data_IF_579819724060
#
_entry.id   IF_579819724060
#
_cell.length_a   1.000
_cell.length_b   1.000
_cell.length_c   1.000
_cell.angle_alpha   90.00
_cell.angle_beta   90.00
_cell.angle_gamma   90.00
#
_symmetry.space_group_name_H-M   'P 1'
#
loop_
_entity.id
_entity.type
_entity.pdbx_description
1 polymer ?
#
# COMPACT_ATOMS: atom_id res chain seq x y z
N UNK A 1 -10.07 -5.83 -15.38
CA UNK A 1 -9.92 -5.41 -13.39
C UNK A 1 -10.93 -4.69 -12.76
N UNK A 2 -11.03 -5.09 -11.85
CA UNK A 2 -12.36 -4.43 -11.28
C UNK A 2 -11.19 -3.26 -10.13
N UNK A 3 -10.40 -2.76 -10.28
CA UNK A 3 -9.66 -1.19 -9.85
C UNK A 3 -8.75 -0.75 -11.37
N UNK A 4 -8.37 0.21 -11.06
CA UNK A 4 -6.74 0.59 -12.29
C UNK A 4 -6.16 1.72 -11.27
N UNK A 5 -4.87 2.09 -11.98
CA UNK A 5 -4.09 3.27 -11.38
C UNK A 5 -4.53 4.53 -12.41
N UNK A 6 -5.04 4.85 -13.52
CA UNK A 6 -5.36 5.82 -14.46
C UNK A 6 -5.78 6.53 -13.18
N UNK A 7 -4.90 8.22 -12.82
CA UNK A 7 -5.85 9.49 -12.18
C UNK A 7 -6.89 9.53 -13.08
N UNK A 8 -8.16 10.13 -12.80
CA UNK A 8 -9.65 11.06 -13.24
C UNK A 8 -10.11 9.13 -13.96
N UNK A 9 -9.67 8.02 -13.59
CA UNK A 9 -10.56 7.12 -14.47
C UNK A 9 -12.01 6.76 -13.40
N UNK A 10 -12.86 6.17 -13.92
CA UNK A 10 -14.20 5.98 -12.88
C UNK A 10 -13.48 4.58 -11.98
N UNK A 11 -12.40 4.17 -12.50
CA UNK A 11 -11.77 2.92 -11.71
C UNK A 11 -10.28 3.59 -10.98
N UNK A 12 -10.08 4.69 -10.83
CA UNK A 12 -8.90 5.12 -10.41
C UNK A 12 -8.39 5.13 -9.00
N UNK A 13 -7.47 5.22 -8.34
CA UNK A 13 -7.46 5.83 -7.01
C UNK A 13 -8.20 6.15 -6.14
N UNK A 14 -8.34 7.56 -6.70
CA UNK A 14 -9.49 8.23 -6.14
C UNK A 14 -10.59 7.82 -6.16
N UNK A 15 -11.19 6.76 -6.47
CA UNK A 15 -12.93 6.15 -6.71
C UNK A 15 -12.60 4.92 -5.71
N UNK A 16 -11.57 4.01 -5.77
CA UNK A 16 -11.21 2.90 -5.03
C UNK A 16 -12.45 2.35 -3.98
N UNK A 17 -12.92 3.09 -3.01
CA UNK A 17 -13.56 3.14 -2.00
C UNK A 17 -14.99 2.80 -2.49
N UNK A 18 -15.29 3.45 -3.33
CA UNK A 18 -16.55 3.55 -4.25
C UNK A 18 -17.07 1.88 -4.83
N UNK A 19 -16.03 1.56 -5.80
CA UNK A 19 -15.83 0.63 -6.29
C UNK A 19 -16.98 -1.01 -5.47
N UNK A 20 -16.18 -1.15 -4.45
CA UNK A 20 -16.33 -2.00 -3.79
C UNK A 20 -17.35 -2.01 -2.32
N UNK A 21 -18.43 -1.69 -2.66
CA UNK A 21 -18.73 -1.21 -1.16
C UNK A 21 -19.76 -2.32 -0.66
N UNK A 22 -18.90 -3.17 0.41
CA UNK A 22 -18.37 -2.10 1.69
C UNK A 22 -16.77 -2.51 1.81
N UNK A 23 -16.46 -3.31 1.12
CA UNK A 23 -15.43 -3.98 1.35
C UNK A 23 -14.03 -3.29 1.37
N UNK A 24 -14.16 -1.94 0.16
CA UNK A 24 -12.88 -1.04 -0.24
C UNK A 24 -13.27 0.03 0.32
N UNK A 25 -14.16 0.17 0.99
CA UNK A 25 -14.39 1.62 1.87
C UNK A 25 -13.40 2.14 2.50
N UNK A 26 -12.80 1.93 3.60
CA UNK A 26 -11.40 2.46 4.11
C UNK A 26 -10.54 3.49 3.19
N UNK A 27 -10.30 2.52 1.46
CA UNK A 27 -9.39 3.61 0.58
C UNK A 27 -10.08 4.69 0.37
N UNK A 28 -11.44 5.11 0.50
CA UNK A 28 -12.06 6.42 0.90
C UNK A 28 -11.59 7.05 1.64
N UNK A 29 -12.42 6.83 2.82
CA UNK A 29 -12.69 6.95 4.08
C UNK A 29 -11.63 7.02 5.51
N UNK A 30 -10.38 5.99 5.12
CA UNK A 30 -9.77 5.96 5.94
C UNK A 30 -8.89 6.78 6.10
N UNK A 31 -8.37 7.07 7.53
CA UNK A 31 -7.06 8.55 7.89
C UNK A 31 -5.38 8.18 8.38
N UNK A 32 -5.71 7.08 7.98
CA UNK A 32 -4.17 6.38 8.47
C UNK A 32 -3.71 5.55 6.76
N UNK A 33 -3.79 6.19 5.67
CA UNK A 33 -3.55 5.25 4.67
C UNK A 33 -2.34 5.43 4.24
N UNK A 34 -1.92 5.02 3.20
CA UNK A 34 -0.24 4.63 2.72
C UNK A 34 -0.68 4.88 0.76
N UNK A 35 0.83 5.57 0.17
CA UNK A 35 1.78 6.00 0.46
C UNK A 35 1.82 7.33 1.65
N UNK A 36 2.97 7.92 2.49
CA UNK A 36 2.70 8.89 2.77
C UNK A 36 3.65 9.87 2.58
N UNK A 37 4.03 11.09 2.57
CA UNK A 37 5.35 12.06 2.53
C UNK A 37 6.10 11.83 3.59
N UNK A 38 7.17 11.60 3.20
CA UNK A 38 7.99 11.25 4.29
C UNK A 38 9.07 12.25 4.23
N UNK A 39 8.98 13.09 5.12
CA UNK A 39 9.62 14.73 5.38
C UNK A 39 10.54 14.82 6.34
N UNK A 40 12.20 14.48 6.02
CA UNK A 40 12.72 14.72 6.71
C UNK A 40 12.63 16.04 8.33
N UNK A 41 12.28 16.84 8.07
CA UNK A 41 11.39 18.02 9.05
C UNK A 41 11.00 17.21 9.80
N UNK A 42 9.60 16.38 9.14
CA UNK A 42 8.86 15.89 10.34
C UNK A 42 8.90 14.34 11.12
N UNK A 43 10.14 14.00 11.12
CA UNK A 43 10.74 12.49 11.16
C UNK A 43 10.74 13.40 12.72
N UNK A 44 10.11 11.87 14.07
CA UNK A 44 10.72 11.70 15.39
C UNK A 44 12.04 10.78 15.23
N UNK A 45 12.63 11.40 15.42
CA UNK A 45 14.03 10.46 15.87
C UNK A 45 14.11 9.68 17.10
N UNK A 46 13.81 8.34 17.17
CA UNK A 46 13.39 7.39 18.47
C UNK A 46 15.01 6.72 18.49
N UNK A 47 16.21 7.12 19.20
CA UNK A 47 17.70 6.35 19.56
C UNK A 47 17.60 5.13 20.31
N UNK A 48 15.89 4.45 21.19
CA UNK A 48 15.66 3.59 21.67
C UNK A 48 15.38 2.80 20.74
N UNK A 49 15.04 3.02 19.50
CA UNK A 49 15.01 1.83 18.27
C UNK A 49 15.99 1.09 18.38
N UNK A 50 15.85 -0.24 18.36
CA UNK A 50 17.11 -1.41 18.07
C UNK A 50 17.04 -1.29 16.61
N UNK A 51 17.97 -1.67 15.73
CA UNK A 51 18.33 -1.82 14.37
C UNK A 51 17.00 -3.42 14.34
N UNK A 52 16.47 -3.14 13.35
CA UNK A 52 15.51 -4.87 12.57
C UNK A 52 16.21 -5.62 12.65
N UNK A 53 16.26 -6.69 13.40
CA UNK A 53 16.38 -8.48 13.27
C UNK A 53 15.93 -8.97 12.41
N UNK A 54 16.48 -9.36 11.29
CA UNK A 54 16.22 -10.41 10.00
C UNK A 54 16.58 -11.49 10.51
N UNK A 55 15.49 -12.32 9.95
CA UNK A 55 16.35 -13.89 10.24
C UNK A 55 15.73 -14.88 9.22
N UNK A 56 16.04 -14.33 7.89
CA UNK A 56 15.13 -15.00 6.59
C UNK A 56 15.67 -15.65 6.24
N UNK A 57 15.19 -16.71 5.63
CA UNK A 57 15.79 -18.28 5.07
C UNK A 57 15.04 -18.31 3.83
N UNK A 58 16.12 -18.66 3.18
CA UNK A 58 15.71 -19.49 1.54
C UNK A 58 14.82 -20.47 1.52
N UNK A 59 13.62 -19.97 0.45
CA UNK A 59 12.82 -21.11 0.38
C UNK A 59 12.14 -21.14 -1.04
N UNK A 60 11.14 -22.65 -1.16
CA UNK A 60 11.09 -22.21 -2.61
C UNK A 60 9.86 -21.09 -2.82
N UNK A 61 9.99 -20.67 -4.02
CA UNK A 61 9.00 -19.27 -4.32
C UNK A 61 8.20 -19.41 -5.98
N UNK A 62 7.49 -18.64 -5.77
CA UNK A 62 6.97 -18.69 -7.13
C UNK A 62 6.21 -17.23 -7.79
N UNK A 63 6.93 -17.42 -9.18
CA UNK A 63 6.80 -15.98 -9.18
C UNK A 63 5.47 -15.96 -9.93
N UNK A 64 4.85 -14.46 -9.71
CA UNK A 64 3.34 -14.32 -10.51
C UNK A 64 3.01 -12.95 -10.50
N UNK A 65 2.57 -12.62 -12.15
CA UNK A 65 2.09 -11.58 -12.25
C UNK A 65 0.68 -11.77 -12.39
N UNK A 66 0.09 -10.33 -11.47
CA UNK A 66 -1.23 -10.21 -10.90
C UNK A 66 -2.48 -9.41 -11.60
N UNK A 67 -1.25 -8.30 -12.97
CA UNK A 67 -1.82 -7.93 -13.62
C UNK A 67 -1.84 -6.35 -13.32
N UNK A 68 -1.82 -6.06 -12.17
CA UNK A 68 -1.31 -4.72 -11.39
C UNK A 68 -0.17 -4.91 -10.63
N UNK A 69 0.72 -6.52 -10.13
CA UNK A 69 1.83 -5.89 -9.83
C UNK A 69 2.75 -7.43 -10.22
N UNK A 70 3.94 -7.47 -9.64
CA UNK A 70 4.60 -8.71 -9.69
C UNK A 70 5.41 -9.31 -8.41
N UNK A 71 4.18 -10.04 -8.25
CA UNK A 71 5.35 -11.23 -6.82
C UNK A 71 5.90 -12.13 -6.72
#
# INVERSE_FOLDING_TARGET
EEFDYEEGSSRGPEHWGQLNYPKWKTCGDGKMQSPIDIQRQNVTVFPKMKALTRKYKAAHAVLKNRGHDIM
#
